data_IF_542776852565
#
_entry.id   IF_542776852565
#
_cell.length_a   1.000
_cell.length_b   1.000
_cell.length_c   1.000
_cell.angle_alpha   90.00
_cell.angle_beta   90.00
_cell.angle_gamma   90.00
#
_symmetry.space_group_name_H-M   'P 1'
#
loop_
_entity.id
_entity.type
_entity.pdbx_description
1 polymer ?
#
# COMPACT_ATOMS: atom_id res chain seq x y z
N UNK A 1 -9.54 18.11 16.00
CA UNK A 1 -9.51 16.11 16.15
C UNK A 1 -9.32 15.58 14.68
N UNK A 2 -8.50 14.82 14.31
CA UNK A 2 -8.51 13.92 12.43
C UNK A 2 -9.53 12.99 13.24
N UNK A 3 -10.11 12.70 11.67
CA UNK A 3 -11.48 11.62 11.99
C UNK A 3 -10.79 10.57 11.11
N UNK A 4 -10.81 9.32 11.86
CA UNK A 4 -10.44 8.38 10.94
C UNK A 4 -11.78 7.07 10.45
N UNK A 5 -11.76 6.79 9.35
CA UNK A 5 -12.69 6.01 8.95
C UNK A 5 -12.36 4.58 9.17
N UNK A 6 -12.18 3.54 9.86
CA UNK A 6 -11.77 2.01 9.21
C UNK A 6 -12.74 1.28 8.39
N UNK A 7 -12.37 1.14 6.88
CA UNK A 7 -13.54 0.23 5.90
C UNK A 7 -13.02 -1.27 5.66
N UNK A 8 -13.23 -2.14 5.60
CA UNK A 8 -12.65 -3.68 4.83
C UNK A 8 -12.95 -3.39 3.09
N UNK A 9 -12.34 -2.70 2.44
CA UNK A 9 -12.55 -3.16 1.22
C UNK A 9 -11.84 -4.33 0.33
N UNK A 10 -11.01 -5.39 1.03
CA UNK A 10 -10.37 -6.60 0.61
C UNK A 10 -10.69 -7.75 1.39
N UNK A 11 -9.90 -7.79 1.74
CA UNK A 11 -10.30 -9.49 2.82
C UNK A 11 -11.04 -9.33 4.31
N UNK A 12 -11.77 -10.44 4.23
CA UNK A 12 -12.44 -10.96 5.90
C UNK A 12 -11.32 -10.53 7.15
N UNK A 13 -11.62 -9.94 8.12
CA UNK A 13 -10.73 -9.52 9.34
C UNK A 13 -11.75 -9.87 10.66
N UNK A 14 -11.05 -10.58 11.57
CA UNK A 14 -11.70 -10.82 12.69
C UNK A 14 -11.85 -9.63 13.33
N UNK A 15 -13.25 -9.38 13.61
CA UNK A 15 -14.59 -8.46 14.32
C UNK A 15 -13.13 -7.73 15.50
N UNK A 16 -12.70 -8.75 16.34
CA UNK A 16 -12.06 -7.95 17.42
C UNK A 16 -10.69 -7.36 17.42
N UNK A 17 -10.01 -7.49 15.70
CA UNK A 17 -8.77 -6.79 15.64
C UNK A 17 -9.27 -4.71 15.34
N UNK A 18 -10.68 -5.09 14.42
CA UNK A 18 -10.91 -3.79 14.21
C UNK A 18 -11.53 -2.82 15.38
N UNK A 19 -12.36 -3.66 16.57
CA UNK A 19 -12.54 -3.03 17.90
C UNK A 19 -11.40 -2.52 18.61
N UNK A 20 -10.39 -2.98 18.64
CA UNK A 20 -8.84 -3.31 19.42
C UNK A 20 -8.28 -1.62 18.91
N UNK A 21 -8.23 -1.96 17.68
CA UNK A 21 -7.25 -1.00 16.39
C UNK A 21 -8.04 0.72 17.03
N UNK A 22 -9.65 0.19 16.82
CA UNK A 22 -10.29 1.57 17.13
C UNK A 22 -10.18 2.09 18.38
N UNK A 23 -10.38 1.35 19.37
CA UNK A 23 -9.78 1.58 20.84
C UNK A 23 -8.67 2.49 20.69
N UNK A 24 -7.39 1.81 20.36
CA UNK A 24 -6.06 2.21 20.38
C UNK A 24 -6.13 3.63 19.67
N UNK A 25 -6.89 3.82 18.35
CA UNK A 25 -7.00 5.13 17.68
C UNK A 25 -7.52 6.51 18.57
N UNK A 26 -8.64 5.68 19.21
CA UNK A 26 -9.51 6.45 20.16
C UNK A 26 -8.23 7.54 21.40
N UNK A 27 -7.83 6.29 21.88
CA UNK A 27 -7.30 6.77 22.80
C UNK A 27 -6.18 7.18 22.97
N UNK A 28 -5.29 7.69 21.26
CA UNK A 28 -4.34 8.71 20.95
C UNK A 28 -5.59 9.98 20.38
N UNK A 29 -6.52 9.99 20.55
CA UNK A 29 -7.39 11.41 20.59
C UNK A 29 -7.96 11.78 19.35
N UNK A 30 -7.87 10.59 18.13
CA UNK A 30 -8.58 10.66 16.85
C UNK A 30 -10.10 10.30 17.52
N UNK A 31 -10.59 10.98 16.60
CA UNK A 31 -12.51 10.88 16.17
C UNK A 31 -12.16 9.18 15.25
N UNK A 32 -13.28 8.36 15.93
CA UNK A 32 -13.02 6.69 14.63
C UNK A 32 -14.59 6.50 14.71
N UNK A 33 -14.72 6.08 12.82
CA UNK A 33 -15.93 5.60 12.63
C UNK A 33 -15.45 4.07 12.09
N UNK A 34 -16.38 3.36 11.59
CA UNK A 34 -16.84 2.21 11.05
C UNK A 34 -17.18 2.39 9.92
N UNK A 35 -17.23 1.83 8.89
CA UNK A 35 -17.91 1.73 7.78
C UNK A 35 -19.00 0.70 8.03
N UNK A 36 -20.19 1.00 7.36
CA UNK A 36 -21.55 -0.41 7.67
C UNK A 36 -21.15 -1.73 7.27
N UNK A 37 -20.36 -1.88 6.60
CA UNK A 37 -19.73 -3.51 6.01
C UNK A 37 -17.99 -3.99 6.21
N UNK A 38 -17.84 -3.26 7.66
CA UNK A 38 -15.95 -3.29 7.62
C UNK A 38 -16.45 -5.02 8.64
N UNK A 39 -17.33 -5.12 9.53
CA UNK A 39 -17.31 -6.96 9.73
C UNK A 39 -18.03 -7.36 9.05
N UNK A 40 -18.05 -7.53 7.67
CA UNK A 40 -18.53 -8.11 6.96
C UNK A 40 -17.85 -10.05 6.40
N UNK A 41 -18.65 -10.72 6.33
CA UNK A 41 -17.81 -11.82 5.45
C UNK A 41 -18.18 -12.31 4.44
N UNK A 42 -17.63 -12.46 3.25
CA UNK A 42 -18.29 -13.48 2.32
C UNK A 42 -17.17 -14.30 1.92
N UNK A 43 -16.77 -15.95 1.97
CA UNK A 43 -15.76 -16.39 2.06
C UNK A 43 -14.31 -15.98 2.59
N UNK A 44 -13.44 -15.59 1.52
CA UNK A 44 -12.47 -15.05 1.85
C UNK A 44 -12.32 -13.49 2.00
N UNK A 45 -13.23 -12.71 1.54
CA UNK A 45 -13.76 -11.26 1.33
C UNK A 45 -14.27 -10.94 2.40
N UNK A 46 -14.29 -9.56 3.13
CA UNK A 46 -15.60 -8.92 3.78
C UNK A 46 -16.63 -8.49 3.71
N UNK A 47 -17.38 -9.19 2.96
CA UNK A 47 -18.48 -9.03 2.23
C UNK A 47 -18.79 -9.25 1.11
N UNK A 48 -19.80 -8.56 0.12
CA UNK A 48 -19.51 -8.78 -0.84
C UNK A 48 -18.96 -7.38 -2.01
N UNK A 49 -18.88 -7.63 -3.31
CA UNK A 49 -18.09 -6.64 -4.03
C UNK A 49 -18.93 -5.18 -3.52
N UNK A 50 -20.13 -5.36 -3.78
CA UNK A 50 -20.57 -3.94 -3.68
C UNK A 50 -20.89 -3.45 -2.31
N UNK A 51 -20.76 -4.12 -1.32
CA UNK A 51 -20.80 -3.99 -0.32
C UNK A 51 -19.57 -3.26 0.71
N UNK A 52 -18.11 -3.45 0.19
CA UNK A 52 -16.86 -3.24 -0.02
C UNK A 52 -16.88 -2.08 -0.53
N UNK A 53 -17.80 -1.76 -2.16
CA UNK A 53 -17.19 -0.34 -2.62
C UNK A 53 -18.09 0.58 -2.11
N UNK A 54 -19.26 0.26 -1.71
CA UNK A 54 -20.12 0.85 -0.77
C UNK A 54 -19.06 1.82 0.12
N UNK A 55 -19.26 1.24 1.15
CA UNK A 55 -18.00 1.73 2.11
C UNK A 55 -16.91 2.17 1.81
N UNK A 56 -16.21 1.89 0.66
CA UNK A 56 -15.09 3.20 0.36
C UNK A 56 -15.84 4.15 -0.08
N UNK A 57 -16.40 3.98 -1.29
CA UNK A 57 -17.05 5.56 -1.88
C UNK A 57 -17.39 6.31 -0.82
N UNK A 58 -18.32 5.61 0.37
CA UNK A 58 -18.95 6.88 1.18
C UNK A 58 -17.68 7.25 1.83
N UNK A 59 -16.69 6.47 2.15
CA UNK A 59 -15.66 6.93 2.92
C UNK A 59 -15.01 7.94 2.33
N UNK A 60 -14.98 7.97 0.65
CA UNK A 60 -14.42 8.99 0.20
C UNK A 60 -14.79 10.19 -0.33
N UNK A 61 -16.18 9.70 -0.06
CA UNK A 61 -17.22 11.01 -0.72
C UNK A 61 -17.38 12.22 0.72
N UNK A 62 -17.29 11.56 2.16
CA UNK A 62 -17.72 12.15 3.14
C UNK A 62 -16.21 13.04 3.58
N UNK A 63 -16.98 14.24 3.70
CA UNK A 63 -15.64 15.67 3.93
C UNK A 63 -15.17 15.38 5.16
N UNK A 64 -15.81 15.08 6.20
CA UNK A 64 -15.57 14.31 7.39
C UNK A 64 -14.32 13.71 8.28
N UNK A 65 -13.69 12.83 7.14
CA UNK A 65 -13.15 12.07 6.78
C UNK A 65 -12.03 12.10 6.39
N UNK A 66 -10.74 12.57 7.41
CA UNK A 66 -9.07 13.23 7.11
C UNK A 66 -8.64 11.27 6.83
N UNK A 67 -8.86 10.35 7.39
CA UNK A 67 -8.14 9.14 7.30
C UNK A 67 -8.80 8.17 6.72
N UNK A 68 -9.05 7.22 5.87
CA UNK A 68 -9.11 6.16 5.21
C UNK A 68 -8.22 4.81 5.82
N UNK A 69 -8.68 4.21 7.11
CA UNK A 69 -7.74 3.33 7.09
C UNK A 69 -8.20 2.01 7.05
N UNK A 70 -7.39 1.01 6.05
CA UNK A 70 -8.02 -0.06 5.54
C UNK A 70 -7.81 -1.49 6.78
N UNK A 71 -9.21 -2.29 6.77
CA UNK A 71 -8.81 -3.07 7.80
C UNK A 71 -7.41 -4.23 7.57
N UNK A 72 -7.76 -4.49 6.83
CA UNK A 72 -6.85 -5.61 6.39
C UNK A 72 -6.54 -5.30 4.56
N UNK A 73 -5.43 -6.20 4.12
CA UNK A 73 -5.35 -6.38 3.08
C UNK A 73 -5.71 -7.73 2.39
N UNK A 74 -5.08 -8.87 1.69
CA UNK A 74 -5.53 -10.09 1.16
C UNK A 74 -5.86 -10.32 -0.18
N UNK A 75 -6.84 -10.07 -0.49
CA UNK A 75 -7.53 -10.32 -1.71
C UNK A 75 -8.68 -9.97 -2.05
N UNK A 76 -9.28 -8.45 -3.31
CA UNK A 76 -10.58 -8.36 -3.44
C UNK A 76 -10.56 -7.08 -4.20
N UNK A 77 -9.77 -5.95 -4.01
CA UNK A 77 -9.94 -4.60 -4.58
C UNK A 77 -9.99 -4.49 -6.23
N UNK A 78 -8.86 -5.53 -6.55
CA UNK A 78 -9.00 -5.70 -8.11
C UNK A 78 -10.37 -6.16 -8.44
N UNK A 79 -11.34 -6.20 -7.73
CA UNK A 79 -12.71 -6.52 -8.40
C UNK A 79 -13.57 -5.40 -8.18
N UNK A 80 -13.02 -4.00 -7.66
CA UNK A 80 -13.54 -3.13 -7.21
C UNK A 80 -12.83 -1.85 -8.12
N UNK A 81 -11.64 -1.76 -8.27
CA UNK A 81 -11.13 -0.80 -8.66
C UNK A 81 -11.91 0.35 -9.42
N UNK A 82 -11.91 -0.33 -10.45
CA UNK A 82 -12.57 0.22 -12.01
C UNK A 82 -13.95 0.95 -11.84
N UNK A 83 -14.75 0.58 -10.40
CA UNK A 83 -15.77 1.41 -9.65
C UNK A 83 -15.53 2.21 -8.66
N UNK A 84 -14.72 2.24 -8.53
CA UNK A 84 -14.55 3.67 -7.76
C UNK A 84 -14.80 4.74 -7.83
N UNK A 85 -15.59 5.51 -7.34
CA UNK A 85 -16.27 6.57 -7.17
C UNK A 85 -15.10 8.15 -6.71
N UNK A 86 -14.57 8.47 -7.25
CA UNK A 86 -13.49 9.43 -6.57
C UNK A 86 -14.09 10.83 -6.40
N UNK A 87 -13.75 11.25 -5.35
CA UNK A 87 -14.23 12.76 -4.55
C UNK A 87 -14.34 13.72 -5.93
N UNK A 88 -15.26 14.87 -5.98
CA UNK A 88 -15.50 15.58 -7.34
C UNK A 88 -14.17 17.18 -6.18
N UNK A 89 -14.12 17.34 -5.19
CA UNK A 89 -13.19 17.77 -4.86
C UNK A 89 -12.03 17.79 -4.41
N UNK A 90 -11.55 19.47 -4.55
CA UNK A 90 -9.63 19.64 -4.59
C UNK A 90 -9.23 18.42 -3.99
N UNK A 91 -7.74 18.01 -4.58
CA UNK A 91 -7.29 16.69 -4.26
C UNK A 91 -6.79 16.89 -2.67
N UNK A 92 -6.00 18.23 -2.19
CA UNK A 92 -5.78 18.35 -1.12
C UNK A 92 -6.95 17.84 -0.04
N UNK A 93 -8.22 17.75 -0.52
CA UNK A 93 -9.30 17.45 0.62
C UNK A 93 -9.25 15.89 0.63
N UNK A 94 -9.10 15.13 -0.22
CA UNK A 94 -9.02 13.97 -0.30
C UNK A 94 -8.56 12.88 0.99
N UNK A 95 -9.49 12.10 1.87
CA UNK A 95 -8.91 11.77 2.57
C UNK A 95 -7.50 10.86 2.34
N UNK A 96 -6.52 11.01 3.42
CA UNK A 96 -5.44 9.74 3.46
C UNK A 96 -5.51 8.66 3.32
N UNK A 97 -5.53 7.79 2.46
CA UNK A 97 -5.45 6.36 2.88
C UNK A 97 -4.30 5.63 3.01
N UNK A 98 -4.71 5.17 3.93
CA UNK A 98 -3.75 3.65 4.70
C UNK A 98 -3.98 2.33 4.59
N UNK A 99 -3.20 1.72 4.25
CA UNK A 99 -3.03 0.21 3.89
C UNK A 99 -1.81 -0.19 3.01
N UNK A 100 -1.70 -1.61 3.24
CA UNK A 100 -0.66 -2.26 1.91
C UNK A 100 -1.00 -3.38 1.73
N UNK A 101 -0.11 -3.96 1.08
CA UNK A 101 -0.55 -5.37 0.55
C UNK A 101 -1.65 -5.28 -0.78
N UNK A 102 -2.80 -5.95 -1.05
CA UNK A 102 -4.06 -5.87 -1.70
C UNK A 102 -4.29 -4.32 -1.96
N UNK A 103 -3.96 -3.48 -0.83
CA UNK A 103 -4.10 -2.14 -0.76
C UNK A 103 -3.31 -1.20 -1.49
N UNK A 104 -2.30 -1.72 -1.90
CA UNK A 104 -1.70 -1.90 -3.06
C UNK A 104 -2.35 -1.28 -4.89
N UNK A 105 -3.77 -1.47 -4.74
CA UNK A 105 -4.41 -1.47 -5.90
C UNK A 105 -5.15 0.15 -5.77
N UNK A 106 -5.50 0.48 -4.60
CA UNK A 106 -5.93 1.43 -3.94
C UNK A 106 -4.65 2.79 -3.94
N UNK A 107 -3.93 2.37 -3.83
CA UNK A 107 -2.41 2.99 -3.95
C UNK A 107 -2.35 3.56 -5.02
N UNK A 108 -2.40 2.68 -6.11
CA UNK A 108 -2.42 3.01 -7.71
C UNK A 108 -3.30 3.66 -7.87
N UNK A 109 -4.66 3.97 -7.58
CA UNK A 109 -5.37 5.00 -7.88
C UNK A 109 -5.28 5.89 -7.30
N UNK A 110 -5.14 6.06 -6.55
CA UNK A 110 -4.46 7.45 -5.57
C UNK A 110 -3.35 8.05 -6.28
N UNK A 111 -2.15 7.38 -6.50
CA UNK A 111 -0.64 8.07 -7.53
C UNK A 111 -1.40 8.11 -8.80
N UNK A 112 -2.19 7.53 -9.69
CA UNK A 112 -3.07 7.85 -10.72
C UNK A 112 -3.01 9.00 -10.94
N UNK A 113 -3.80 9.78 -9.58
CA UNK A 113 -4.41 11.39 -9.49
C UNK A 113 -3.29 12.14 -8.73
N UNK A 114 -1.86 11.81 -8.30
CA UNK A 114 -1.29 12.53 -7.72
C UNK A 114 -1.45 12.75 -6.17
N UNK A 115 -2.51 12.07 -5.76
CA UNK A 115 -2.94 12.38 -4.21
C UNK A 115 -2.26 11.24 -3.40
N UNK A 116 -1.66 11.68 -1.80
CA UNK A 116 -0.96 11.04 -1.22
C UNK A 116 -1.74 9.77 -0.49
N UNK A 117 -0.56 8.81 -0.24
CA UNK A 117 -1.71 7.51 0.35
C UNK A 117 -0.44 6.92 1.53
N UNK A 118 -0.90 6.35 2.16
CA UNK A 118 0.46 5.82 3.32
C UNK A 118 0.23 4.27 2.84
N UNK A 119 1.29 3.57 2.57
CA UNK A 119 1.44 1.92 2.71
C UNK A 119 1.94 2.07 4.11
N UNK A 120 1.42 1.64 4.71
CA UNK A 120 1.64 1.08 6.25
C UNK A 120 0.89 -0.18 7.34
N UNK A 121 1.00 -0.75 8.04
CA UNK A 121 0.53 -1.66 8.37
C UNK A 121 -1.13 -0.93 9.06
N UNK A 122 -2.24 -2.03 9.39
CA UNK A 122 -3.41 -1.95 9.12
C UNK A 122 -4.10 -2.27 10.73
N UNK A 123 -5.34 -3.10 11.07
CA UNK A 123 -5.88 -3.25 12.16
C UNK A 123 -5.08 -4.13 12.83
N UNK A 124 -5.25 -4.96 12.20
CA UNK A 124 -4.32 -6.50 13.14
C UNK A 124 -3.02 -5.67 14.07
N UNK A 125 -1.92 -5.02 13.31
CA UNK A 125 -0.88 -4.66 14.36
C UNK A 125 -1.39 -3.50 15.02
N UNK A 126 -2.19 -2.55 14.96
CA UNK A 126 -2.91 -1.78 15.86
C UNK A 126 -3.26 -2.44 16.56
N UNK A 127 -3.88 -3.59 17.09
CA UNK A 127 -4.37 -4.43 17.77
C UNK A 127 -3.75 -5.15 18.62
N UNK A 128 -2.38 -5.50 18.07
CA UNK A 128 -1.39 -6.72 18.54
C UNK A 128 -0.47 -6.51 19.21
N UNK A 129 -0.07 -5.56 18.27
CA UNK A 129 1.41 -5.51 18.74
C UNK A 129 1.49 -4.19 19.88
N UNK A 130 2.75 -4.31 20.84
CA UNK A 130 3.33 -3.19 22.31
C UNK A 130 2.89 -1.71 21.55
N UNK A 131 2.01 -1.01 22.95
CA UNK A 131 1.86 0.71 22.45
C UNK A 131 3.13 1.09 21.98
N UNK A 132 4.43 0.85 22.65
CA UNK A 132 5.92 1.32 22.76
C UNK A 132 6.05 0.77 21.69
N UNK A 133 5.61 0.14 20.70
CA UNK A 133 6.49 -0.91 19.41
C UNK A 133 6.87 0.67 18.93
N UNK A 134 8.44 0.69 17.94
CA UNK A 134 8.78 1.53 17.06
C UNK A 134 8.18 1.58 15.87
N UNK A 135 7.13 0.73 15.28
CA UNK A 135 6.52 1.07 13.73
C UNK A 135 5.03 1.41 14.68
N UNK A 136 4.48 0.97 15.44
CA UNK A 136 3.56 1.66 16.07
C UNK A 136 3.19 2.86 16.41
N UNK A 137 4.69 3.74 16.74
CA UNK A 137 4.70 4.94 17.29
C UNK A 137 4.85 5.70 15.70
N UNK A 138 5.62 4.90 14.83
CA UNK A 138 5.64 5.48 13.15
C UNK A 138 4.27 5.39 12.78
N UNK A 139 3.27 5.12 12.56
CA UNK A 139 2.30 4.73 12.27
C UNK A 139 1.12 5.94 12.72
N UNK A 140 1.23 6.13 14.34
CA UNK A 140 0.55 6.66 14.92
C UNK A 140 1.13 8.66 14.25
N UNK A 141 2.73 8.83 14.15
CA UNK A 141 3.48 9.94 14.26
C UNK A 141 2.84 9.97 12.23
N UNK A 142 2.61 9.10 11.33
CA UNK A 142 2.51 9.18 10.28
C UNK A 142 0.72 9.55 9.59
N UNK A 143 -0.15 9.27 11.19
CA UNK A 143 -1.20 9.28 10.71
C UNK A 143 -1.72 11.00 11.32
N UNK A 144 -1.00 11.42 12.65
CA UNK A 144 -0.63 12.48 13.01
C UNK A 144 -0.11 13.55 12.31
N UNK A 145 0.76 13.75 11.04
CA UNK A 145 1.06 14.46 9.99
C UNK A 145 0.33 14.28 8.74
N UNK A 146 -0.19 13.12 8.61
CA UNK A 146 -1.02 13.04 7.72
C UNK A 146 -0.17 12.77 5.89
N UNK A 147 -0.43 13.73 5.23
CA UNK A 147 0.40 14.47 3.65
C UNK A 147 1.78 14.83 3.90
N UNK A 148 1.70 15.28 5.21
CA UNK A 148 3.10 16.36 5.38
C UNK A 148 4.47 14.77 6.20
N UNK A 149 4.02 13.63 5.84
CA UNK A 149 4.42 12.71 6.91
C UNK A 149 5.66 12.18 5.93
N UNK A 150 7.00 12.53 6.53
CA UNK A 150 8.19 12.30 5.79
C UNK A 150 9.20 11.24 6.68
N UNK A 151 9.33 10.25 5.77
CA UNK A 151 10.24 8.86 6.47
C UNK A 151 11.77 9.26 6.21
N UNK A 152 12.27 9.38 7.63
CA UNK A 152 13.54 9.15 7.72
C UNK A 152 14.46 8.17 7.47
N UNK A 153 15.86 8.38 6.93
CA UNK A 153 16.63 7.95 6.67
C UNK A 153 17.06 7.31 4.87
N UNK A 154 15.64 7.83 4.01
CA UNK A 154 15.91 8.40 2.73
C UNK A 154 16.50 9.11 1.72
N UNK A 155 17.83 9.48 2.48
CA UNK A 155 18.27 10.69 1.59
C UNK A 155 18.72 10.57 0.04
N UNK A 156 18.80 9.39 0.18
CA UNK A 156 19.02 9.21 -1.62
C UNK A 156 17.99 9.36 -2.29
N UNK A 157 16.85 9.73 -2.22
CA UNK A 157 15.55 9.66 -2.98
C UNK A 157 14.94 11.01 -2.13
N UNK A 158 15.48 12.28 -1.31
CA UNK A 158 15.03 13.61 -0.99
C UNK A 158 14.19 13.96 -1.73
N UNK A 159 12.80 14.81 -1.99
CA UNK A 159 12.34 15.13 -3.19
C UNK A 159 11.89 14.28 -4.47
N UNK A 160 11.81 12.96 -4.21
CA UNK A 160 11.35 12.17 -5.52
C UNK A 160 9.37 11.42 -4.72
N UNK A 161 8.59 11.25 -5.67
CA UNK A 161 7.78 10.62 -5.58
C UNK A 161 7.87 9.20 -5.92
N UNK A 162 7.30 8.63 -4.61
CA UNK A 162 7.69 6.84 -4.27
C UNK A 162 6.04 6.73 -4.75
N UNK A 163 6.58 5.66 -5.25
CA UNK A 163 4.91 4.44 -5.59
C UNK A 163 5.41 3.52 -5.87
N UNK A 164 4.27 2.32 -5.42
CA UNK A 164 4.57 0.93 -5.57
C UNK A 164 4.12 -0.09 -4.87
N UNK A 165 4.23 -0.94 -3.81
CA UNK A 165 3.66 -1.50 -3.05
C UNK A 165 3.96 -3.14 -3.23
N UNK A 166 2.83 -4.04 -3.03
CA UNK A 166 3.05 -5.11 -3.10
C UNK A 166 2.94 -5.85 -4.61
N UNK A 167 4.26 -6.72 -5.31
CA UNK A 167 4.59 -6.52 -6.99
C UNK A 167 3.76 -7.25 -7.20
N UNK A 168 3.27 -8.78 -7.12
CA UNK A 168 2.07 -9.16 -7.12
C UNK A 168 0.48 -8.74 -7.67
N UNK A 169 -0.30 -7.55 -6.82
CA UNK A 169 -0.55 -6.83 -7.59
C UNK A 169 -0.57 -5.82 -8.21
N UNK A 170 0.75 -5.04 -8.06
CA UNK A 170 1.31 -3.90 -9.44
C UNK A 170 1.36 -5.02 -10.61
N UNK A 171 1.53 -6.16 -10.50
CA UNK A 171 1.50 -6.96 -11.87
C UNK A 171 0.23 -7.32 -12.38
N UNK A 172 -0.70 -7.75 -11.38
CA UNK A 172 -2.25 -7.84 -12.26
C UNK A 172 -2.57 -6.44 -12.26
N UNK A 173 -2.66 -4.89 -11.79
CA UNK A 173 -2.54 -4.10 -12.30
C UNK A 173 -2.27 -3.80 -13.93
N UNK A 174 -1.15 -4.75 -14.08
CA UNK A 174 -0.59 -4.51 -15.79
C UNK A 174 -1.72 -4.49 -16.61
N UNK A 175 -1.41 -3.26 -18.21
CA UNK A 175 -2.58 -3.58 -19.37
C UNK A 175 -3.80 -2.53 -18.77
N UNK A 176 -4.06 -2.65 -17.69
CA UNK A 176 -5.37 -2.06 -16.79
C UNK A 176 -4.70 0.33 -17.04
N UNK A 177 -6.08 0.89 -16.96
CA UNK A 177 -5.72 2.17 -16.37
C UNK A 177 -4.77 2.81 -15.20
N UNK A 178 -4.92 1.77 -14.48
CA UNK A 178 -4.50 1.75 -13.01
C UNK A 178 -2.89 1.09 -12.83
N UNK A 179 -2.23 0.91 -14.18
CA UNK A 179 -1.09 0.12 -14.30
C UNK A 179 0.11 1.36 -14.34
N UNK A 180 1.56 1.10 -13.29
CA UNK A 180 2.86 1.27 -13.46
C UNK A 180 3.27 2.28 -14.35
N UNK A 181 2.70 2.30 -15.87
CA UNK A 181 3.31 2.99 -17.08
C UNK A 181 2.24 3.94 -16.83
N UNK A 182 0.75 3.58 -16.48
CA UNK A 182 -0.26 5.12 -16.55
C UNK A 182 -0.04 6.28 -15.36
N UNK A 183 0.17 4.99 -14.51
CA UNK A 183 0.72 6.50 -13.16
C UNK A 183 1.83 7.43 -13.54
N UNK A 184 3.30 6.16 -14.24
CA UNK A 184 4.69 7.05 -14.60
C UNK A 184 4.14 8.39 -15.46
N UNK A 185 3.34 8.08 -16.45
CA UNK A 185 2.84 9.21 -17.38
C UNK A 185 2.13 10.41 -17.16
N UNK A 186 1.83 10.00 -15.52
CA UNK A 186 1.43 11.14 -15.29
C UNK A 186 1.71 12.13 -14.23
N UNK A 187 3.70 11.88 -14.13
CA UNK A 187 4.14 12.40 -13.02
C UNK A 187 5.04 13.01 -13.82
N UNK A 188 5.66 14.29 -13.08
CA UNK A 188 6.52 15.42 -14.27
C UNK A 188 7.96 15.11 -14.06
N UNK A 189 8.05 13.89 -12.72
CA UNK A 189 9.64 13.69 -12.98
C UNK A 189 9.47 11.68 -12.62
N UNK A 190 10.43 10.96 -13.13
CA UNK A 190 10.95 9.65 -12.97
C UNK A 190 11.12 9.56 -11.60
N UNK A 191 10.02 8.11 -10.95
CA UNK A 191 9.94 8.05 -9.66
C UNK A 191 10.45 7.17 -9.03
N UNK A 192 10.35 6.65 -7.70
CA UNK A 192 11.07 5.49 -7.30
C UNK A 192 10.23 4.41 -6.80
N UNK A 193 10.69 3.22 -7.27
CA UNK A 193 9.25 1.98 -6.94
C UNK A 193 9.79 1.54 -5.65
N UNK A 194 9.10 1.25 -5.04
CA UNK A 194 9.08 0.45 -3.65
C UNK A 194 8.42 -1.04 -4.25
N UNK A 195 8.70 -2.09 -4.19
CA UNK A 195 8.43 -3.29 -4.45
C UNK A 195 8.58 -4.33 -3.19
N UNK A 196 7.47 -4.96 -2.70
CA UNK A 196 7.50 -5.99 -1.75
C UNK A 196 6.63 -7.48 -1.95
N UNK A 197 6.61 -8.54 -1.20
CA UNK A 197 5.53 -9.57 -1.62
C UNK A 197 5.29 -10.49 -0.58
N UNK A 198 4.26 -11.34 -0.38
CA UNK A 198 4.79 -12.51 0.09
C UNK A 198 3.89 -13.83 -0.30
N UNK A 199 4.25 -14.85 0.02
CA UNK A 199 3.94 -16.27 -0.50
C UNK A 199 4.12 -16.46 -1.75
N UNK A 200 4.62 -15.85 -2.81
CA UNK A 200 5.03 -15.99 -3.98
C UNK A 200 6.00 -16.80 -4.48
N UNK A 201 6.00 -17.74 -5.79
CA UNK A 201 6.49 -18.61 -5.92
C UNK A 201 7.62 -17.96 -7.04
N UNK A 202 9.10 -18.57 -6.29
CA UNK A 202 10.12 -18.10 -7.23
C UNK A 202 9.98 -17.40 -8.33
N UNK A 203 9.66 -18.51 -9.48
CA UNK A 203 9.33 -18.32 -10.88
C UNK A 203 8.29 -17.27 -10.75
N UNK A 204 7.06 -16.94 -9.97
CA UNK A 204 5.70 -15.69 -10.21
C UNK A 204 7.00 -14.47 -10.01
N UNK A 205 7.57 -14.00 -8.87
CA UNK A 205 8.42 -13.44 -8.83
C UNK A 205 9.93 -12.72 -10.09
N UNK A 206 10.24 -13.85 -10.60
CA UNK A 206 10.96 -13.36 -12.03
C UNK A 206 10.04 -13.07 -12.93
N UNK A 207 9.08 -14.00 -13.24
CA UNK A 207 8.50 -13.29 -14.37
C UNK A 207 7.41 -11.90 -14.37
N UNK A 208 7.01 -11.66 -13.04
CA UNK A 208 6.71 -10.14 -12.09
C UNK A 208 7.49 -9.26 -12.89
N UNK A 209 9.01 -9.66 -12.31
CA UNK A 209 10.10 -8.47 -12.55
C UNK A 209 10.70 -8.09 -14.20
N UNK A 210 10.06 -9.60 -15.06
CA UNK A 210 10.98 -9.91 -16.24
C UNK A 210 9.49 -8.79 -17.23
N UNK A 211 8.27 -9.08 -16.60
CA UNK A 211 7.11 -8.30 -17.49
C UNK A 211 7.61 -6.57 -16.80
N UNK A 212 7.83 -5.97 -15.67
CA UNK A 212 8.54 -4.69 -15.54
C UNK A 212 9.51 -4.14 -16.28
N UNK A 213 10.65 -5.29 -16.44
CA UNK A 213 11.35 -4.40 -17.44
C UNK A 213 11.32 -4.34 -18.68
N UNK A 214 10.44 -5.72 -19.29
CA UNK A 214 9.95 -5.63 -20.84
C UNK A 214 9.15 -4.54 -21.52
N UNK A 215 8.29 -3.73 -20.12
CA UNK A 215 7.06 -3.27 -20.32
C UNK A 215 7.57 -2.15 -20.34
N UNK A 216 9.24 -1.29 -20.07
CA UNK A 216 10.10 -0.35 -19.98
C UNK A 216 9.86 0.17 -18.77
N UNK A 217 8.95 -0.15 -17.77
CA UNK A 217 9.09 0.88 -16.48
C UNK A 217 10.34 0.55 -15.79
N UNK A 218 11.36 -0.43 -15.25
CA UNK A 218 12.51 -0.24 -14.84
C UNK A 218 12.97 0.72 -15.65
N UNK A 219 13.08 1.44 -16.53
CA UNK A 219 14.09 2.95 -17.50
C UNK A 219 13.53 3.75 -17.09
N UNK A 220 11.96 3.75 -16.52
CA UNK A 220 11.46 4.81 -16.61
C UNK A 220 11.49 5.54 -14.55
N UNK A 221 12.33 4.36 -13.77
CA UNK A 221 12.67 5.16 -12.60
C UNK A 221 13.73 5.65 -12.43
N UNK A 222 13.56 6.52 -11.09
CA UNK A 222 14.88 7.51 -10.52
C UNK A 222 15.66 6.63 -9.68
N UNK A 223 14.74 5.27 -9.07
CA UNK A 223 15.70 4.57 -7.89
C UNK A 223 14.50 3.90 -7.59
N UNK A 224 15.17 2.24 -7.50
CA UNK A 224 13.85 1.06 -6.52
C UNK A 224 14.26 0.72 -5.02
N UNK A 225 13.12 0.81 -3.86
CA UNK A 225 13.12 0.38 -3.06
C UNK A 225 12.53 -0.95 -2.95
N UNK A 226 13.57 -2.22 -2.29
CA UNK A 226 13.29 -3.79 -2.12
C UNK A 226 12.96 -3.60 -0.72
N UNK A 227 11.60 -4.03 -0.58
CA UNK A 227 11.08 -4.27 0.52
C UNK A 227 11.34 -6.13 1.40
N UNK A 228 10.62 -6.25 2.07
CA UNK A 228 10.96 -7.71 2.27
C UNK A 228 10.14 -8.61 1.51
N UNK A 229 10.06 -9.84 1.02
CA UNK A 229 9.60 -11.13 0.20
C UNK A 229 9.35 -12.02 0.91
N UNK A 230 8.52 -11.66 2.02
CA UNK A 230 8.44 -12.66 3.16
C UNK A 230 7.53 -14.06 2.28
N UNK A 231 8.15 -15.27 3.07
CA UNK A 231 7.92 -16.56 2.82
C UNK A 231 7.93 -16.76 0.96
N UNK A 232 8.69 -16.02 0.98
CA UNK A 232 8.87 -16.77 -0.99
C UNK A 232 10.05 -17.35 -0.86
N UNK A 233 9.85 -18.63 -1.10
CA UNK A 233 10.96 -19.64 -0.84
C UNK A 233 11.76 -19.79 -2.18
N UNK A 234 13.20 -19.74 -1.72
CA UNK A 234 13.88 -20.20 -3.60
C UNK A 234 13.26 -21.40 -3.71
N UNK A 235 13.25 -21.71 -5.43
CA UNK A 235 13.25 -22.62 -6.09
C UNK A 235 14.64 -23.58 -6.74
N UNK A 236 15.13 -24.26 -6.08
CA UNK A 236 16.70 -24.76 -6.46
C UNK A 236 16.78 -24.90 -7.85
N UNK A 237 15.01 -24.83 -8.55
CA UNK A 237 15.40 -25.42 -10.08
C UNK A 237 15.66 -23.98 -10.85
N UNK A 238 15.65 -23.07 -10.58
CA UNK A 238 15.52 -21.35 -11.06
C UNK A 238 16.97 -21.34 -11.05
N UNK A 239 18.04 -22.34 -10.00
CA UNK A 239 19.49 -21.92 -10.46
C UNK A 239 19.96 -20.61 -9.32
N UNK A 240 19.30 -19.83 -9.07
CA UNK A 240 19.57 -18.67 -8.03
C UNK A 240 18.35 -18.44 -7.13
N UNK A 241 18.88 -17.79 -5.93
CA UNK A 241 18.12 -17.24 -4.56
C UNK A 241 16.78 -15.87 -5.78
N UNK A 242 15.93 -15.59 -4.85
CA UNK A 242 14.67 -14.56 -5.33
C UNK A 242 15.77 -13.23 -5.64
N UNK A 243 16.44 -13.02 -4.01
CA UNK A 243 17.13 -12.14 -4.30
C UNK A 243 18.09 -11.75 -5.02
N UNK A 244 18.79 -12.73 -5.43
CA UNK A 244 19.40 -13.02 -6.91
C UNK A 244 18.84 -12.71 -8.43
N UNK A 245 17.17 -13.20 -8.56
CA UNK A 245 16.54 -12.69 -9.52
C UNK A 245 16.32 -11.47 -9.54
N UNK A 246 15.86 -10.81 -8.11
CA UNK A 246 15.62 -9.57 -7.98
C UNK A 246 16.66 -8.47 -8.42
N UNK A 247 17.84 -9.19 -8.05
CA UNK A 247 18.87 -8.13 -8.73
C UNK A 247 19.52 -8.26 -10.14
N UNK A 248 19.39 -9.23 -10.70
CA UNK A 248 19.66 -9.47 -12.02
C UNK A 248 18.19 -8.72 -12.85
N UNK A 249 17.37 -8.93 -12.48
CA UNK A 249 16.12 -7.80 -13.51
C UNK A 249 16.36 -6.17 -13.16
N UNK A 250 17.28 -6.00 -12.34
CA UNK A 250 17.67 -4.70 -12.03
C UNK A 250 18.90 -4.23 -12.06
N UNK A 251 19.79 -5.08 -12.86
CA UNK A 251 21.03 -5.02 -13.22
C UNK A 251 21.43 -4.31 -14.49
N UNK A 252 21.86 -3.14 -14.87
CA UNK A 252 22.18 -2.47 -15.49
C UNK A 252 21.69 -1.32 -15.92
N UNK A 253 20.53 -0.93 -14.75
CA UNK A 253 20.21 0.37 -14.76
C UNK A 253 21.09 1.47 -13.33
N UNK A 254 21.71 2.59 -13.56
CA UNK A 254 22.23 3.45 -13.34
C UNK A 254 21.51 4.16 -12.13
N UNK A 255 20.05 4.07 -11.43
CA UNK A 255 19.67 4.24 -10.51
C UNK A 255 20.13 3.61 -9.14
N UNK A 256 19.71 4.53 -7.93
CA UNK A 256 20.25 3.52 -6.28
C UNK A 256 19.32 3.17 -6.36
N UNK A 257 19.57 1.62 -5.50
CA UNK A 257 18.73 0.86 -4.83
C UNK A 257 18.96 0.56 -3.75
N UNK A 258 17.90 0.35 -2.60
CA UNK A 258 17.54 0.40 -1.63
C UNK A 258 17.64 -0.91 -1.11
N UNK A 259 17.96 -1.45 -0.82
CA UNK A 259 17.78 -3.34 -0.16
C UNK A 259 17.60 -3.51 1.10
N UNK A 260 16.54 -5.00 1.54
CA UNK A 260 16.67 -4.99 3.00
C UNK A 260 15.65 -3.92 3.73
N UNK A 261 14.95 -3.40 3.52
CA UNK A 261 14.19 -2.05 3.99
C UNK A 261 12.98 -3.00 4.69
N UNK A 262 12.33 -1.87 5.49
CA UNK A 262 11.54 -2.81 6.63
C UNK A 262 10.11 -2.43 6.24
N UNK A 263 10.12 -2.73 4.82
CA UNK A 263 8.81 -2.23 4.09
C UNK A 263 7.95 -3.83 3.67
N UNK A 264 6.72 -4.31 3.84
CA UNK A 264 5.98 -5.31 3.55
C UNK A 264 5.32 -5.94 4.64
N UNK A 265 5.44 -7.36 4.44
CA UNK A 265 4.86 -8.28 4.95
C UNK A 265 5.51 -8.70 6.09
N UNK A 266 6.41 -8.03 7.66
CA UNK A 266 6.94 -7.81 8.62
C UNK A 266 6.35 -7.08 9.90
N UNK A 267 6.73 -7.91 10.83
CA UNK A 267 6.38 -7.25 11.91
C UNK A 267 6.91 -5.60 12.37
N UNK A 268 8.09 -5.33 11.73
CA UNK A 268 8.61 -3.98 11.97
C UNK A 268 8.41 -3.42 10.54
N UNK A 269 7.04 -3.34 9.72
CA UNK A 269 6.23 -2.86 9.00
C UNK A 269 6.41 -1.14 8.87
N UNK A 270 7.53 -0.43 8.20
CA UNK A 270 7.45 1.16 9.00
C UNK A 270 6.24 1.97 7.45
N UNK A 271 5.97 2.92 7.92
CA UNK A 271 5.13 3.68 7.49
C UNK A 271 6.08 4.53 6.14
N UNK A 272 5.54 4.49 5.01
CA UNK A 272 5.86 5.00 3.85
C UNK A 272 5.21 6.08 2.99
N UNK A 273 5.26 6.99 2.65
CA UNK A 273 4.06 7.91 2.05
C UNK A 273 4.41 7.82 0.44
N UNK A 274 3.29 7.52 -0.10
CA UNK A 274 3.17 7.24 -2.32
C UNK A 274 2.84 8.73 -2.32
N UNK A 275 3.39 9.02 -3.28
CA UNK A 275 3.39 10.43 -4.30
C UNK A 275 3.51 11.95 -3.12
N UNK A 276 3.37 11.87 -1.66
CA UNK A 276 3.90 12.34 -0.91
C UNK A 276 5.51 13.86 -1.74
N UNK A 277 4.95 15.08 -1.37
CA UNK A 277 6.31 15.90 -1.60
C UNK A 277 7.50 15.29 -0.65
#
# INVERSE_FOLDING_TARGET
MKHIRIISPSGAIERKYIEQARERLESWGFQVSIGKHAFGACGRFAGTAEERLEDLNEALADTSVDVILCSRGGYGLQQIVDKIVLPTRPKSEWPLVVGFSDITALHAVMSLHGVPSLHASMCKALATLPEDAPQVLLIREAIEKGKEFQHFGMSHFDGKKIIGGNLSVLYGLQGTPYSLNAIIDKLEEAPVLLIEDICERHYHIDRMLNNLRMSGILSRLSGVIVGQFTDCDDDKLMGCTVQESIHQALAGYDYPIMWNTPYGHVDENEPILFCGN
#
